data_IF_919114714484
#
_entry.id   IF_919114714484
#
_cell.length_a   1.000
_cell.length_b   1.000
_cell.length_c   1.000
_cell.angle_alpha   90.00
_cell.angle_beta   90.00
_cell.angle_gamma   90.00
#
_symmetry.space_group_name_H-M   'P 1'
#
loop_
_entity.id
_entity.type
_entity.pdbx_description
1 polymer ?
#
# COMPACT_ATOMS: atom_id res chain seq x y z
N UNK A 1 17.50 -12.16 23.91
CA UNK A 1 17.20 -11.08 23.35
C UNK A 1 15.75 -10.29 22.55
N UNK A 2 14.87 -11.03 22.44
CA UNK A 2 13.43 -10.54 22.45
C UNK A 2 13.02 -8.76 23.50
N UNK A 3 13.29 -9.29 24.86
CA UNK A 3 13.29 -8.25 25.44
C UNK A 3 14.33 -6.54 25.07
N UNK A 4 14.97 -6.88 24.37
CA UNK A 4 16.32 -5.37 24.01
C UNK A 4 15.54 -4.82 22.88
N UNK A 5 14.39 -5.52 22.12
CA UNK A 5 14.21 -4.28 20.85
C UNK A 5 12.92 -3.50 21.22
N UNK A 6 13.30 -2.37 21.06
CA UNK A 6 11.67 -1.61 20.88
C UNK A 6 11.56 -1.13 19.49
N UNK A 7 10.39 -1.93 19.59
CA UNK A 7 9.43 -1.91 18.40
C UNK A 7 8.32 -0.77 18.36
N UNK A 8 8.52 0.41 19.34
CA UNK A 8 8.27 1.82 19.76
C UNK A 8 5.76 1.03 20.02
N UNK A 9 5.41 2.02 19.88
CA UNK A 9 3.89 2.15 19.90
C UNK A 9 3.04 0.95 18.90
N UNK A 10 3.25 0.08 18.22
CA UNK A 10 3.61 -0.45 17.39
C UNK A 10 3.87 -1.62 17.80
N UNK A 11 5.01 -2.07 18.90
CA UNK A 11 5.35 -3.25 19.71
C UNK A 11 4.13 -4.77 19.33
N UNK A 12 3.09 -4.90 19.85
CA UNK A 12 2.40 -5.72 19.73
C UNK A 12 2.14 -6.07 18.44
N UNK A 13 1.95 -5.15 17.23
CA UNK A 13 1.67 -5.80 15.42
C UNK A 13 3.11 -6.14 15.23
N UNK A 14 4.37 -5.34 15.42
CA UNK A 14 5.62 -5.79 15.22
C UNK A 14 5.83 -7.55 15.88
N UNK A 15 5.54 -7.68 16.85
CA UNK A 15 6.23 -9.18 17.79
C UNK A 15 5.00 -10.04 17.00
N UNK A 16 3.86 -9.46 16.72
CA UNK A 16 3.59 -10.57 15.88
C UNK A 16 3.97 -10.76 14.36
N UNK A 17 4.14 -9.93 13.53
CA UNK A 17 4.87 -9.90 11.84
C UNK A 17 6.13 -10.94 12.59
N UNK A 18 7.17 -10.10 12.93
CA UNK A 18 8.36 -10.92 13.57
C UNK A 18 8.01 -12.73 13.72
N UNK A 19 7.34 -12.74 14.58
CA UNK A 19 7.14 -14.00 15.22
C UNK A 19 6.74 -15.01 13.63
N UNK A 20 5.86 -14.67 12.86
CA UNK A 20 5.24 -15.15 11.49
C UNK A 20 6.26 -15.51 10.82
N UNK A 21 7.14 -14.37 10.20
CA UNK A 21 8.38 -14.22 9.69
C UNK A 21 9.19 -15.37 10.03
N UNK A 22 9.55 -14.94 11.57
CA UNK A 22 10.98 -15.67 11.75
C UNK A 22 10.03 -17.61 11.57
N UNK A 23 8.89 -17.75 11.81
CA UNK A 23 8.63 -19.31 11.67
C UNK A 23 8.65 -19.65 10.06
N UNK A 24 8.40 -18.54 8.78
CA UNK A 24 8.21 -18.94 7.64
C UNK A 24 9.72 -18.99 7.42
N UNK A 25 10.72 -17.93 8.12
CA UNK A 25 12.21 -18.01 7.54
C UNK A 25 12.90 -19.56 8.21
N UNK A 26 12.48 -20.24 9.26
CA UNK A 26 12.75 -21.92 9.80
C UNK A 26 12.34 -22.94 8.63
N UNK A 27 11.23 -22.45 7.67
CA UNK A 27 10.72 -23.14 6.76
C UNK A 27 11.63 -22.71 5.30
N UNK A 28 11.89 -21.92 4.87
CA UNK A 28 12.47 -21.23 3.45
C UNK A 28 13.92 -20.81 3.68
N UNK A 29 14.34 -20.61 4.71
CA UNK A 29 15.73 -20.36 5.22
C UNK A 29 16.35 -19.37 4.38
N UNK A 30 15.69 -18.77 3.73
CA UNK A 30 15.90 -17.45 3.59
C UNK A 30 14.40 -16.03 3.20
N UNK A 31 15.45 -14.99 4.20
CA UNK A 31 14.54 -13.78 4.80
C UNK A 31 13.40 -13.21 3.50
N UNK A 32 13.85 -13.11 2.55
CA UNK A 32 13.57 -12.23 1.66
C UNK A 32 11.95 -13.35 1.15
N UNK A 33 12.02 -14.09 0.66
CA UNK A 33 11.12 -15.47 0.30
C UNK A 33 10.36 -14.93 1.80
N UNK A 34 10.55 -14.70 3.05
CA UNK A 34 9.94 -15.17 3.79
C UNK A 34 9.05 -13.59 4.15
N UNK A 35 9.45 -12.72 3.60
CA UNK A 35 8.88 -11.14 3.50
C UNK A 35 7.79 -11.28 2.31
N UNK A 36 7.95 -12.10 1.44
CA UNK A 36 7.02 -12.34 0.14
C UNK A 36 5.90 -13.16 0.91
N UNK A 37 5.77 -14.36 1.15
CA UNK A 37 5.03 -14.95 2.27
C UNK A 37 4.30 -14.35 3.20
N UNK A 38 4.82 -13.72 4.20
CA UNK A 38 4.27 -12.91 5.18
C UNK A 38 3.29 -12.20 4.67
N UNK A 39 3.78 -11.19 3.26
CA UNK A 39 3.00 -10.32 2.21
C UNK A 39 1.73 -11.22 2.35
N UNK A 40 1.34 -12.42 1.24
CA UNK A 40 0.95 -13.13 1.04
C UNK A 40 -0.42 -13.20 2.31
N UNK A 41 0.19 -13.76 3.70
CA UNK A 41 -0.54 -14.09 4.67
C UNK A 41 -1.10 -12.94 5.09
N UNK A 42 -0.63 -11.44 5.10
CA UNK A 42 -1.49 -10.82 6.04
C UNK A 42 -2.22 -9.68 4.19
N UNK A 43 -2.14 -10.28 3.55
CA UNK A 43 -3.28 -9.82 2.16
C UNK A 43 -4.35 -11.21 2.63
N UNK A 44 -4.13 -12.11 2.82
CA UNK A 44 -5.35 -12.86 3.00
C UNK A 44 -5.76 -12.68 4.28
N UNK A 45 -5.38 -12.37 5.56
CA UNK A 45 -5.80 -11.89 6.86
C UNK A 45 -6.82 -10.85 6.55
N UNK A 46 -6.45 -9.90 5.58
CA UNK A 46 -7.43 -8.64 5.40
C UNK A 46 -8.27 -8.56 4.06
N UNK A 47 -8.75 -9.88 3.53
CA UNK A 47 -8.80 -9.97 2.37
C UNK A 47 -10.34 -9.78 2.14
N UNK A 48 -11.48 -10.12 3.53
CA UNK A 48 -12.90 -9.40 3.81
C UNK A 48 -12.60 -7.68 3.82
N UNK A 49 -11.46 -6.96 4.34
CA UNK A 49 -11.58 -5.66 4.46
C UNK A 49 -11.10 -5.01 3.06
N UNK A 50 -10.39 -5.79 2.44
CA UNK A 50 -10.06 -5.16 1.00
C UNK A 50 -11.35 -5.82 -0.14
N UNK A 51 -11.74 -6.45 0.03
CA UNK A 51 -12.95 -6.77 -0.79
C UNK A 51 -14.50 -6.05 -0.71
N UNK A 52 -14.60 -5.80 0.60
CA UNK A 52 -15.07 -4.29 0.99
C UNK A 52 -15.17 -2.93 0.20
N UNK A 53 -13.84 -2.87 0.09
CA UNK A 53 -12.87 -1.67 -0.62
C UNK A 53 -13.04 -2.01 -2.44
N UNK A 54 -13.00 -3.20 -2.47
CA UNK A 54 -13.19 -3.10 -4.12
C UNK A 54 -14.84 -2.91 -4.33
N UNK A 55 -15.45 -3.64 -3.68
CA UNK A 55 -16.46 -3.49 -4.19
C UNK A 55 -17.49 -1.80 -3.63
N UNK A 56 -16.85 -0.83 -2.80
CA UNK A 56 -17.25 0.32 -2.90
C UNK A 56 -16.72 0.97 -4.20
N UNK A 57 -15.27 0.51 -4.68
CA UNK A 57 -14.17 0.84 -5.86
C UNK A 57 -15.47 0.78 -7.12
N UNK A 58 -15.80 -0.85 -7.16
CA UNK A 58 -16.90 -0.90 -8.20
C UNK A 58 -18.13 -0.17 -8.54
N UNK A 59 -18.61 0.73 -6.93
CA UNK A 59 -19.47 1.36 -7.14
C UNK A 59 -19.29 2.77 -7.58
N UNK A 60 -18.18 3.28 -7.47
CA UNK A 60 -18.02 4.47 -7.81
C UNK A 60 -17.58 4.24 -9.32
N UNK A 61 -16.63 3.29 -9.81
CA UNK A 61 -16.67 3.02 -11.27
C UNK A 61 -18.23 3.47 -12.11
N UNK A 62 -19.43 2.60 -11.14
CA UNK A 62 -20.32 2.71 -11.78
C UNK A 62 -21.29 4.12 -11.94
N UNK A 63 -20.88 5.64 -10.76
CA UNK A 63 -21.77 6.39 -11.21
C UNK A 63 -20.49 7.20 -11.32
N UNK A 64 -19.51 6.96 -12.30
CA UNK A 64 -18.50 8.19 -12.93
C UNK A 64 -19.29 8.51 -13.97
N UNK A 65 -20.32 8.40 -14.98
CA UNK A 65 -21.14 9.04 -15.92
C UNK A 65 -22.10 10.16 -15.20
N UNK A 66 -22.31 9.74 -13.90
CA UNK A 66 -23.10 11.16 -13.43
C UNK A 66 -22.72 11.84 -12.99
N UNK A 67 -21.25 11.29 -12.20
CA UNK A 67 -20.37 12.97 -11.66
C UNK A 67 -19.50 13.25 -12.79
N UNK A 68 -19.98 12.86 -13.81
CA UNK A 68 -19.23 13.56 -15.20
C UNK A 68 -20.52 14.74 -15.45
N UNK A 69 -21.32 14.23 -15.70
CA UNK A 69 -22.52 14.99 -16.09
C UNK A 69 -22.80 16.29 -14.82
N UNK A 70 -22.62 15.79 -13.33
CA UNK A 70 -22.97 17.25 -12.64
C UNK A 70 -21.53 17.90 -12.96
N UNK A 71 -20.38 17.47 -12.91
CA UNK A 71 -19.29 18.23 -13.21
C UNK A 71 -19.53 19.56 -14.62
N UNK A 72 -20.08 18.79 -15.89
CA UNK A 72 -20.59 19.65 -16.94
C UNK A 72 -21.53 20.31 -16.22
N UNK A 73 -22.93 20.48 -15.57
CA UNK A 73 -23.94 21.17 -15.38
C UNK A 73 -23.30 22.17 -14.42
N UNK A 74 -22.35 21.84 -13.65
CA UNK A 74 -22.32 22.69 -12.48
C UNK A 74 -20.59 23.87 -12.79
N UNK A 75 -20.37 23.75 -14.03
CA UNK A 75 -19.07 23.99 -14.57
C UNK A 75 -17.93 24.63 -13.42
N UNK A 76 -18.28 25.88 -13.10
CA UNK A 76 -16.78 26.44 -12.44
C UNK A 76 -17.21 26.62 -10.61
N UNK A 77 -18.27 26.19 -11.14
CA UNK A 77 -19.44 26.86 -9.50
C UNK A 77 -19.00 24.76 -8.68
N UNK A 78 -17.55 25.14 -7.69
CA UNK A 78 -16.42 24.23 -6.79
C UNK A 78 -17.73 24.17 -5.84
N UNK A 79 -18.58 24.88 -5.61
CA UNK A 79 -19.39 24.83 -4.05
C UNK A 79 -20.55 23.74 -4.44
N UNK A 80 -21.25 24.59 -5.71
CA UNK A 80 -22.85 23.39 -6.01
C UNK A 80 -22.05 22.18 -6.22
N UNK A 81 -21.02 22.28 -6.88
CA UNK A 81 -20.51 20.97 -7.44
C UNK A 81 -20.10 19.90 -6.16
N UNK A 82 -19.59 20.40 -5.19
CA UNK A 82 -19.23 19.74 -4.21
C UNK A 82 -20.60 19.16 -3.40
N UNK A 83 -21.48 20.29 -3.27
CA UNK A 83 -22.89 19.89 -2.69
C UNK A 83 -23.55 19.02 -3.51
N UNK A 84 -23.60 18.97 -4.66
CA UNK A 84 -24.07 18.08 -5.41
C UNK A 84 -23.72 16.48 -5.50
N UNK A 85 -22.20 16.20 -5.47
CA UNK A 85 -21.24 15.30 -5.21
C UNK A 85 -21.60 14.62 -3.85
N UNK A 86 -21.74 15.17 -3.09
CA UNK A 86 -22.32 14.39 -1.45
C UNK A 86 -23.65 14.29 -1.37
N UNK A 87 -24.37 14.68 -2.30
CA UNK A 87 -25.48 14.10 -2.57
C UNK A 87 -25.55 13.16 -3.71
N UNK A 88 -25.41 12.83 -4.37
CA UNK A 88 -25.04 11.59 -5.00
C UNK A 88 -24.31 10.41 -4.55
N UNK A 89 -23.29 10.57 -3.82
CA UNK A 89 -22.80 9.51 -3.19
C UNK A 89 -23.55 8.91 -1.77
N UNK A 90 -24.65 9.72 -1.12
CA UNK A 90 -25.82 9.48 0.08
C UNK A 90 -26.81 8.96 -0.84
N UNK A 91 -27.12 9.36 -2.38
CA UNK A 91 -28.66 8.38 -2.74
C UNK A 91 -27.92 7.27 -3.54
N UNK A 92 -26.76 7.40 -3.83
CA UNK A 92 -26.28 5.74 -4.43
C UNK A 92 -25.31 5.13 -3.49
N UNK A 93 -25.65 5.15 -1.83
CA UNK A 93 -25.66 4.82 -1.00
C UNK A 93 -23.57 4.28 -1.41
N UNK A 94 -22.89 5.09 -1.62
CA UNK A 94 -21.72 5.21 -1.88
C UNK A 94 -20.70 5.47 -0.83
N UNK A 95 -19.68 5.12 -0.53
CA UNK A 95 -18.80 5.70 0.35
C UNK A 95 -17.28 6.35 0.10
N UNK A 96 -17.30 7.56 -0.35
CA UNK A 96 -15.49 7.86 -0.82
C UNK A 96 -14.73 7.31 -0.09
N UNK A 97 -14.75 7.46 0.99
CA UNK A 97 -13.52 6.94 1.82
C UNK A 97 -13.17 5.77 1.83
N UNK A 98 -14.06 4.60 1.32
CA UNK A 98 -13.94 3.30 1.29
C UNK A 98 -12.94 2.81 0.65
N UNK A 99 -12.42 4.04 -0.68
CA UNK A 99 -11.12 3.62 -1.33
C UNK A 99 -9.88 3.98 -0.93
N UNK A 100 -9.75 4.73 0.29
CA UNK A 100 -8.57 5.24 1.30
C UNK A 100 -8.99 4.14 2.59
N UNK A 101 -9.22 3.13 2.28
CA UNK A 101 -9.33 2.40 3.61
C UNK A 101 -7.97 1.08 3.77
N UNK A 102 -8.04 0.56 2.51
CA UNK A 102 -6.81 -0.02 2.76
C UNK A 102 -5.63 0.08 2.78
N UNK A 103 -5.02 1.75 2.49
CA UNK A 103 -3.73 2.41 3.13
C UNK A 103 -3.98 2.66 4.56
N UNK A 104 -5.17 2.99 5.13
CA UNK A 104 -5.30 3.42 6.46
C UNK A 104 -5.03 1.95 7.26
N UNK A 105 -5.34 0.50 6.70
CA UNK A 105 -5.30 -0.37 7.45
C UNK A 105 -3.62 -0.76 7.35
N UNK A 106 -3.20 -0.76 6.09
CA UNK A 106 -1.84 -1.07 5.26
C UNK A 106 -0.47 -0.22 6.42
N UNK A 107 -0.94 1.17 6.79
CA UNK A 107 0.19 2.03 7.40
C UNK A 107 0.63 1.23 8.69
N UNK A 108 0.21 0.87 9.41
CA UNK A 108 0.35 0.33 10.57
C UNK A 108 1.19 -1.03 10.68
N UNK A 109 0.58 -1.48 9.42
CA UNK A 109 1.32 -3.23 9.16
C UNK A 109 3.08 -2.78 8.53
N UNK A 110 2.82 -1.21 7.56
CA UNK A 110 4.36 -1.28 7.18
C UNK A 110 5.04 -0.70 7.76
N UNK A 111 4.66 0.58 8.50
CA UNK A 111 5.43 0.95 10.20
C UNK A 111 5.92 -0.37 10.81
N UNK A 112 4.92 -1.08 11.05
CA UNK A 112 5.70 -2.07 12.46
C UNK A 112 6.59 -2.91 11.71
N UNK A 113 6.39 -3.19 10.21
CA UNK A 113 7.31 -4.05 9.53
C UNK A 113 8.34 -3.39 9.30
N UNK A 114 9.07 -1.97 9.19
CA UNK A 114 9.54 -1.07 9.29
C UNK A 114 10.45 -0.94 10.45
N UNK A 115 10.15 -1.02 11.43
CA UNK A 115 10.55 -1.48 12.86
C UNK A 115 10.91 -2.63 13.24
N UNK A 116 10.64 -3.57 12.66
CA UNK A 116 11.20 -4.57 13.00
C UNK A 116 12.11 -5.13 11.77
N UNK A 117 12.41 -4.60 10.33
CA UNK A 117 13.32 -4.55 9.67
C UNK A 117 15.37 -4.22 10.35
N UNK A 118 14.25 -2.68 10.57
CA UNK A 118 15.73 -1.71 11.23
C UNK A 118 15.79 -2.14 12.85
N UNK A 119 15.07 -2.94 13.59
CA UNK A 119 15.57 -3.09 14.73
C UNK A 119 16.27 -4.60 14.97
N UNK A 120 15.81 -5.63 13.90
CA UNK A 120 15.83 -7.09 14.50
C UNK A 120 17.13 -7.44 13.94
N UNK A 121 17.97 -8.01 14.53
CA UNK A 121 19.47 -8.04 14.43
C UNK A 121 19.51 -9.33 13.50
N UNK A 122 18.43 -10.00 13.58
CA UNK A 122 18.73 -11.27 12.37
C UNK A 122 18.21 -10.70 11.07
N UNK A 123 17.69 -9.71 10.46
CA UNK A 123 17.67 -9.02 9.30
C UNK A 123 18.78 -8.44 8.93
N UNK A 124 20.09 -8.24 9.38
CA UNK A 124 21.05 -6.98 9.69
C UNK A 124 21.76 -8.37 8.39
N UNK A 125 21.89 -7.66 7.27
CA UNK A 125 22.91 -8.43 6.32
C UNK A 125 22.16 -9.82 6.05
N UNK A 126 21.30 -9.79 5.68
CA UNK A 126 20.30 -10.95 5.21
C UNK A 126 20.08 -11.03 3.84
N UNK A 127 20.82 -11.73 3.44
CA UNK A 127 20.35 -11.28 1.86
C UNK A 127 18.92 -11.67 1.41
N UNK A 128 18.90 -11.33 -0.17
CA UNK A 128 17.62 -12.22 -0.59
C UNK A 128 17.93 -12.69 -2.12
N UNK A 129 18.28 -12.01 -3.25
CA UNK A 129 18.25 -12.86 -4.66
C UNK A 129 19.18 -11.70 -4.74
N UNK A 130 20.21 -11.97 -5.93
CA UNK A 130 20.82 -11.10 -7.09
C UNK A 130 21.40 -10.14 -6.39
N UNK A 131 21.18 -8.97 -6.86
CA UNK A 131 22.16 -7.43 -6.39
C UNK A 131 21.93 -7.28 -4.95
N UNK A 132 20.23 -7.91 -4.11
CA UNK A 132 20.28 -7.74 -2.69
C UNK A 132 20.76 -8.32 -1.77
N UNK A 133 22.33 -7.75 -1.24
CA UNK A 133 22.57 -8.95 -0.40
C UNK A 133 22.51 -8.22 1.13
N UNK A 134 21.67 -7.42 1.09
CA UNK A 134 21.26 -6.94 3.00
C UNK A 134 19.39 -6.43 2.47
N UNK A 135 18.56 -6.98 3.60
CA UNK A 135 17.21 -6.07 3.35
C UNK A 135 17.25 -5.27 4.43
N UNK A 136 17.81 -5.27 5.07
CA UNK A 136 18.12 -4.21 6.12
C UNK A 136 18.69 -2.90 5.53
N UNK A 137 19.17 -2.76 4.83
CA UNK A 137 19.57 -1.55 3.98
C UNK A 137 19.08 -1.15 2.69
N UNK A 138 19.13 -0.06 1.89
CA UNK A 138 18.67 0.51 0.79
C UNK A 138 19.18 -0.69 -0.61
N UNK A 139 18.37 -0.61 -1.16
CA UNK A 139 18.81 -1.17 -2.99
C UNK A 139 19.78 -0.28 -3.52
N UNK A 140 20.96 -0.85 -3.20
CA UNK A 140 22.26 -0.40 -3.76
C UNK A 140 22.07 0.36 -5.84
N UNK A 141 21.40 -0.07 -6.14
CA UNK A 141 20.93 -0.02 -7.78
C UNK A 141 20.07 0.68 -7.85
N UNK A 142 19.10 1.16 -6.67
CA UNK A 142 17.37 1.44 -6.91
C UNK A 142 16.58 0.84 -7.78
N UNK A 143 16.69 -0.52 -8.20
CA UNK A 143 15.82 -1.01 -9.54
C UNK A 143 14.86 -1.76 -8.76
N UNK A 144 14.32 -1.86 -7.24
CA UNK A 144 13.79 -1.97 -6.42
C UNK A 144 12.46 -1.19 -6.47
N UNK A 145 12.56 0.20 -5.93
CA UNK A 145 12.14 1.07 -5.44
C UNK A 145 11.41 1.78 -7.09
N UNK A 146 12.24 1.30 -8.03
CA UNK A 146 11.56 2.21 -9.42
C UNK A 146 10.77 0.84 -9.59
N UNK A 147 10.57 -0.19 -9.70
CA UNK A 147 9.79 -1.40 -10.36
C UNK A 147 8.57 -1.16 -9.20
N UNK A 148 8.68 -0.43 -8.10
CA UNK A 148 7.52 -0.52 -6.92
C UNK A 148 6.61 0.50 -7.66
N UNK A 149 7.39 1.65 -8.05
CA UNK A 149 6.83 2.84 -8.72
C UNK A 149 6.13 2.47 -9.55
N UNK A 150 6.38 1.56 -10.63
CA UNK A 150 6.11 1.42 -11.74
C UNK A 150 4.67 0.47 -11.59
N UNK A 151 5.44 -0.68 -10.67
CA UNK A 151 4.02 -1.20 -10.16
C UNK A 151 2.46 -0.05 -9.92
N UNK A 152 2.71 0.54 -8.77
CA UNK A 152 1.96 1.61 -8.21
C UNK A 152 1.34 2.63 -9.65
N UNK A 153 2.18 2.91 -10.45
CA UNK A 153 1.60 3.56 -11.20
C UNK A 153 0.69 2.74 -12.30
N UNK A 154 0.66 1.80 -12.67
CA UNK A 154 0.26 0.43 -13.18
C UNK A 154 -1.40 0.50 -12.36
N UNK A 155 -0.99 -0.25 -11.11
CA UNK A 155 -2.37 0.12 -10.51
C UNK A 155 -2.91 1.06 -10.10
N UNK A 156 -2.32 2.31 -9.90
CA UNK A 156 -3.51 3.49 -10.23
C UNK A 156 -4.07 4.15 -11.82
N UNK A 157 -3.31 3.51 -12.94
CA UNK A 157 -4.48 3.39 -14.14
C UNK A 157 -5.36 2.20 -14.19
N UNK A 158 -5.58 1.42 -13.23
CA UNK A 158 -6.34 0.37 -13.03
C UNK A 158 -7.47 0.85 -11.98
N UNK A 159 -7.15 1.87 -11.05
CA UNK A 159 -7.94 2.03 -10.46
C UNK A 159 -9.34 3.50 -11.11
N UNK A 160 -10.24 3.41 -10.58
CA UNK A 160 -11.45 4.99 -11.18
C UNK A 160 -10.45 6.32 -10.82
N UNK A 161 -10.61 6.89 -12.12
CA UNK A 161 -10.27 7.97 -11.98
C UNK A 161 -11.13 9.16 -10.28
N UNK A 162 -10.64 9.88 -10.17
CA UNK A 162 -11.73 10.78 -9.69
C UNK A 162 -12.10 11.93 -10.20
N UNK A 163 -13.15 12.34 -9.97
CA UNK A 163 -13.68 13.21 -10.72
C UNK A 163 -13.46 14.98 -11.16
N UNK A 164 -12.51 14.76 -9.74
CA UNK A 164 -11.82 16.23 -9.57
C UNK A 164 -10.78 16.53 -10.67
N UNK A 165 -10.21 17.34 -11.65
CA UNK A 165 -8.95 17.21 -12.55
C UNK A 165 -7.89 17.23 -11.64
N UNK A 166 -8.46 18.01 -10.75
CA UNK A 166 -7.05 18.15 -9.68
C UNK A 166 -6.05 17.35 -8.80
N UNK A 167 -7.28 16.35 -8.21
CA UNK A 167 -7.38 14.83 -7.54
C UNK A 167 -6.55 14.11 -8.40
N UNK A 168 -7.11 14.18 -9.90
CA UNK A 168 -6.75 13.16 -10.46
C UNK A 168 -4.97 12.87 -10.81
N UNK A 169 -4.89 14.57 -11.29
CA UNK A 169 -3.30 14.76 -11.15
C UNK A 169 -2.46 14.21 -10.20
N UNK A 170 -3.00 15.23 -9.05
CA UNK A 170 -2.10 14.70 -8.01
C UNK A 170 -2.01 12.81 -7.62
N UNK A 171 -3.08 12.05 -7.64
CA UNK A 171 -3.08 10.64 -8.15
C UNK A 171 -2.07 9.82 -8.75
N UNK A 172 -2.15 10.69 -9.81
CA UNK A 172 -1.09 10.17 -11.29
C UNK A 172 0.56 10.38 -10.82
N UNK A 173 0.76 11.76 -10.08
CA UNK A 173 1.92 12.43 -9.33
C UNK A 173 2.41 11.03 -8.24
N UNK A 174 1.44 10.92 -7.43
CA UNK A 174 1.58 10.15 -6.28
C UNK A 174 3.19 8.88 -6.02
N UNK A 175 2.59 8.14 -6.78
CA UNK A 175 3.67 7.05 -7.35
C UNK A 175 4.36 7.21 -7.21
N UNK A 176 4.86 8.28 -7.89
CA UNK A 176 6.40 8.70 -8.18
C UNK A 176 6.98 9.30 -7.11
N UNK A 177 6.53 10.16 -6.48
CA UNK A 177 6.74 10.92 -5.57
C UNK A 177 7.25 9.78 -4.33
N UNK A 178 6.17 9.02 -4.13
CA UNK A 178 6.18 7.61 -2.95
C UNK A 178 7.48 6.86 -3.43
N UNK A 179 8.07 6.72 -4.94
CA UNK A 179 9.20 5.73 -5.27
C UNK A 179 10.08 6.24 -5.07
N UNK A 180 10.17 7.79 -5.28
CA UNK A 180 11.31 8.30 -4.96
C UNK A 180 11.83 8.76 -2.86
N UNK A 181 10.34 8.76 -2.32
CA UNK A 181 10.40 8.58 -0.99
C UNK A 181 11.05 7.45 -0.76
N UNK A 182 11.10 6.34 -1.24
CA UNK A 182 10.69 4.64 -0.88
C UNK A 182 12.25 4.42 -1.32
N UNK A 183 13.25 5.45 -1.81
CA UNK A 183 14.38 5.46 -2.33
C UNK A 183 15.37 4.97 -1.28
N UNK A 184 15.24 5.96 0.02
CA UNK A 184 16.31 5.97 1.42
C UNK A 184 15.49 4.93 2.53
N UNK A 185 14.19 4.09 1.99
CA UNK A 185 14.05 2.93 2.87
C UNK A 185 14.81 1.77 2.26
N UNK A 186 14.64 0.44 3.53
CA UNK A 186 15.18 -0.90 3.72
C UNK A 186 14.31 -1.31 2.51
N UNK A 187 15.53 -2.40 1.99
CA UNK A 187 15.24 -3.18 0.30
C UNK A 187 13.60 -4.12 0.61
N UNK A 188 14.35 -4.58 1.92
CA UNK A 188 13.07 -5.66 1.97
C UNK A 188 11.48 -4.81 2.49
N UNK A 189 11.17 -3.48 3.04
CA UNK A 189 10.32 -2.99 3.09
C UNK A 189 9.66 -2.87 1.87
N UNK A 190 10.51 -2.15 0.44
CA UNK A 190 10.15 -1.71 -0.73
C UNK A 190 10.05 -3.14 -1.25
N UNK A 191 10.28 -4.22 -0.93
CA UNK A 191 9.45 -6.00 -1.60
C UNK A 191 8.54 -5.76 -1.06
N UNK A 192 8.06 -5.81 0.41
CA UNK A 192 7.12 -5.93 0.97
C UNK A 192 5.95 -4.88 0.08
N UNK A 193 6.07 -3.73 -0.49
CA UNK A 193 5.28 -3.40 -0.71
C UNK A 193 5.22 -3.44 -2.31
N UNK A 194 5.90 -3.61 -3.03
CA UNK A 194 5.83 -4.38 -3.92
C UNK A 194 5.22 -5.57 -4.11
N UNK A 195 5.80 -6.14 -3.29
CA UNK A 195 4.52 -7.89 -3.94
C UNK A 195 3.02 -7.67 -3.45
N UNK A 196 2.96 -6.42 -1.83
CA UNK A 196 1.54 -6.27 -1.56
C UNK A 196 1.08 -5.57 -3.16
N UNK A 197 1.35 -4.36 -3.67
CA UNK A 197 0.65 -4.27 -5.18
C UNK A 197 0.42 -5.09 -6.29
N UNK A 198 1.53 -5.73 -6.21
CA UNK A 198 1.27 -7.12 -7.31
C UNK A 198 -0.12 -8.28 -7.49
N UNK A 199 -0.09 -8.57 -5.90
CA UNK A 199 -0.94 -9.05 -5.31
C UNK A 199 -2.09 -8.30 -4.98
N UNK A 200 -2.23 -7.29 -5.06
CA UNK A 200 -3.69 -6.16 -5.57
C UNK A 200 -4.44 -5.93 -6.70
N UNK A 201 -3.02 -6.24 -7.86
CA UNK A 201 -3.48 -6.61 -9.08
C UNK A 201 -4.51 -7.56 -9.01
N UNK A 202 -3.79 -8.69 -8.96
CA UNK A 202 -4.33 -10.35 -9.06
C UNK A 202 -5.73 -10.45 -8.55
#
# INVERSE_FOLDING_TARGET
>A
LNQTVDYGILWPISKVLFAVLEGVHKLLGNWGWSIIVLTLLTKLALLWFSNKSYVSMAKMRAIAPKLQALKDKFGDDRMGMSQAMMQLYRDEKVNPMAGCLPILLQMPIFLALYWTLVESVELRHAPWILWIHDLSAMDPWFILPIFMGATMFIQQMLNPQPADPMQAKMMKIMPLIFAVFMLFFPAGLVLYWTVNNLFSMA
#
